data_IF_881779522260
#
_entry.id   IF_881779522260
#
_cell.length_a   1.000
_cell.length_b   1.000
_cell.length_c   1.000
_cell.angle_alpha   90.00
_cell.angle_beta   90.00
_cell.angle_gamma   90.00
#
_symmetry.space_group_name_H-M   'P 1'
#
loop_
_entity.id
_entity.type
_entity.pdbx_description
1 polymer ?
#
# COMPACT_ATOMS: atom_id res chain seq x y z
N UNK A 1 -14.88 22.78 -6.86
CA UNK A 1 -13.85 22.46 -7.84
C UNK A 1 -14.71 21.27 -7.91
N UNK A 2 -15.10 20.20 -8.59
CA UNK A 2 -15.63 19.15 -8.89
C UNK A 2 -14.59 17.91 -8.21
N UNK A 3 -15.31 16.61 -7.14
CA UNK A 3 -14.86 16.03 -6.44
C UNK A 3 -15.65 14.94 -6.40
N UNK A 4 -15.37 13.33 -6.25
CA UNK A 4 -15.91 12.04 -6.20
C UNK A 4 -16.65 12.54 -4.71
N UNK A 5 -17.17 11.56 -4.08
CA UNK A 5 -17.87 11.27 -2.64
C UNK A 5 -17.87 9.37 -2.49
N UNK A 6 -17.33 9.02 -1.93
CA UNK A 6 -18.70 7.40 -2.03
C UNK A 6 -19.14 7.29 -0.41
N UNK A 7 -20.06 6.32 -0.11
CA UNK A 7 -20.66 6.04 0.73
C UNK A 7 -21.05 4.41 0.70
N UNK A 8 -21.49 3.81 2.02
CA UNK A 8 -21.64 2.43 1.55
C UNK A 8 -23.13 2.56 1.77
N UNK A 9 -23.61 1.43 0.63
CA UNK A 9 -22.88 0.50 -0.31
C UNK A 9 -22.85 0.76 -1.72
N UNK A 10 -21.58 1.04 -2.09
CA UNK A 10 -21.45 1.44 -3.30
C UNK A 10 -22.10 2.97 -4.29
N UNK A 11 -22.43 3.62 -3.11
CA UNK A 11 -23.13 5.20 -3.48
C UNK A 11 -21.78 5.77 -3.94
N UNK A 12 -21.99 6.05 -4.85
CA UNK A 12 -20.73 7.39 -5.97
C UNK A 12 -21.13 7.98 -6.32
N UNK A 13 -21.00 9.74 -6.00
CA UNK A 13 -21.44 10.51 -6.30
C UNK A 13 -20.17 11.98 -7.13
N UNK A 14 -20.60 12.64 -7.80
CA UNK A 14 -19.29 13.90 -8.02
C UNK A 14 -20.65 14.64 -7.96
N UNK A 15 -19.92 15.89 -6.87
CA UNK A 15 -20.17 17.08 -6.40
C UNK A 15 -19.20 18.05 -6.48
N UNK A 16 -19.36 19.37 -6.34
CA UNK A 16 -18.98 20.28 -5.67
C UNK A 16 -18.69 20.20 -4.56
N UNK A 17 -16.78 20.28 -4.10
CA UNK A 17 -16.33 20.57 -3.28
C UNK A 17 -16.18 21.73 -3.14
N UNK A 18 -15.50 22.11 -1.67
CA UNK A 18 -15.27 23.03 -1.47
C UNK A 18 -13.72 23.56 -1.49
N UNK A 19 -12.94 25.18 -1.64
CA UNK A 19 -11.92 25.59 -1.61
C UNK A 19 -11.11 25.98 -0.51
N UNK A 20 -10.60 25.40 0.11
CA UNK A 20 -10.01 26.69 0.98
C UNK A 20 -8.26 27.36 0.86
N UNK A 21 -8.30 28.16 1.90
CA UNK A 21 -6.72 28.63 1.18
C UNK A 21 -5.72 27.97 2.05
N UNK A 22 -4.66 27.84 1.15
CA UNK A 22 -3.38 27.31 1.95
C UNK A 22 -2.93 27.68 2.82
N UNK A 23 -2.85 26.74 3.66
CA UNK A 23 -1.52 27.67 4.97
C UNK A 23 -0.15 28.08 4.48
N UNK A 24 0.90 28.51 5.19
CA UNK A 24 2.31 28.46 4.81
C UNK A 24 3.02 27.79 5.02
N UNK A 25 2.63 26.45 5.09
CA UNK A 25 3.03 25.20 5.30
C UNK A 25 2.52 24.38 4.09
N UNK A 26 1.39 24.27 3.22
CA UNK A 26 0.75 23.83 2.44
C UNK A 26 1.11 23.95 0.83
N UNK A 27 0.96 22.67 0.19
CA UNK A 27 0.39 22.89 -1.12
C UNK A 27 -0.76 23.20 -2.25
N UNK A 28 -1.12 23.14 -3.12
CA UNK A 28 -2.25 22.86 -3.70
C UNK A 28 -1.78 22.41 -5.01
N UNK A 29 -2.25 21.38 -5.25
CA UNK A 29 -2.04 20.29 -6.57
C UNK A 29 -3.09 20.09 -7.88
N UNK A 30 -2.91 20.25 -8.59
CA UNK A 30 -3.99 19.54 -9.63
C UNK A 30 -3.72 17.97 -9.94
N UNK A 31 -4.73 17.39 -9.64
CA UNK A 31 -4.46 15.71 -9.83
C UNK A 31 -4.75 15.66 -11.26
N UNK A 32 -3.58 14.60 -11.89
CA UNK A 32 -3.49 13.90 -13.15
C UNK A 32 -4.11 12.43 -13.10
N UNK A 33 -3.78 12.03 -12.10
CA UNK A 33 -4.12 10.47 -11.62
C UNK A 33 -4.12 10.29 -9.98
N UNK A 34 -5.43 9.22 -9.77
CA UNK A 34 -5.50 8.66 -8.46
C UNK A 34 -5.32 7.38 -8.52
N UNK A 35 -4.86 6.70 -8.19
CA UNK A 35 -4.94 5.27 -7.54
C UNK A 35 -6.61 4.54 -6.83
N UNK A 36 -7.11 3.52 -7.31
CA UNK A 36 -8.07 2.80 -6.36
C UNK A 36 -7.44 1.67 -5.43
N UNK A 37 -7.44 2.56 -4.29
CA UNK A 37 -6.66 1.36 -3.03
C UNK A 37 -7.64 0.03 -2.45
N UNK A 38 -7.41 -0.95 -2.33
CA UNK A 38 -8.14 -2.28 -1.65
C UNK A 38 -8.95 -1.11 -0.39
N UNK A 39 -8.47 -0.17 0.33
CA UNK A 39 -9.26 0.51 1.27
C UNK A 39 -9.96 1.44 0.49
N UNK A 40 -9.92 1.75 -0.33
CA UNK A 40 -11.27 2.65 -1.13
C UNK A 40 -12.72 1.93 -1.57
N UNK A 41 -12.10 0.72 -1.74
CA UNK A 41 -12.83 -0.44 -1.71
C UNK A 41 -13.48 -1.38 -0.49
N UNK A 42 -13.20 -1.32 0.47
CA UNK A 42 -13.74 -1.65 1.66
C UNK A 42 -15.00 0.22 2.25
N UNK A 43 -14.22 1.56 2.06
CA UNK A 43 -15.28 2.38 2.33
C UNK A 43 -16.49 2.34 1.69
N UNK A 44 -16.22 2.39 0.39
CA UNK A 44 -17.70 2.13 -0.28
C UNK A 44 -18.85 0.31 -0.43
N UNK A 45 -17.87 -0.82 0.57
CA UNK A 45 -18.30 -1.39 0.32
C UNK A 45 -19.30 -1.15 1.96
N UNK A 46 -18.27 -0.68 3.23
CA UNK A 46 -18.94 -1.27 4.09
C UNK A 46 -18.98 -0.16 5.35
N UNK A 47 -17.94 0.64 4.97
CA UNK A 47 -17.31 1.18 5.94
C UNK A 47 -17.59 3.07 6.05
N UNK A 48 -17.83 3.70 4.94
CA UNK A 48 -18.07 5.14 4.37
C UNK A 48 -19.89 5.26 4.79
N UNK A 49 -20.07 5.33 6.26
CA UNK A 49 -21.51 5.76 6.59
C UNK A 49 -21.97 6.73 6.07
N UNK A 50 -21.38 8.10 5.88
CA UNK A 50 -21.98 9.33 5.40
C UNK A 50 -20.53 9.54 3.65
N UNK A 51 -21.15 10.38 3.28
CA UNK A 51 -20.41 10.76 2.11
C UNK A 51 -19.27 11.09 2.42
N UNK A 52 -18.30 11.11 2.11
CA UNK A 52 -16.84 11.44 1.98
C UNK A 52 -16.03 11.45 0.53
N UNK A 53 -15.25 12.17 0.90
CA UNK A 53 -14.22 12.03 -0.01
C UNK A 53 -13.42 10.93 -0.03
N UNK A 54 -12.69 10.23 -0.35
CA UNK A 54 -11.48 9.54 -1.00
C UNK A 54 -10.19 9.27 -1.84
N UNK A 55 -9.45 8.14 -1.84
CA UNK A 55 -8.27 8.20 -2.33
C UNK A 55 -7.03 8.81 -2.03
N UNK A 56 -6.00 8.45 -2.36
CA UNK A 56 -4.69 8.65 -1.51
C UNK A 56 -3.33 8.09 -2.66
N UNK A 57 -3.89 7.26 -3.60
CA UNK A 57 -2.73 7.22 -4.76
C UNK A 57 -2.55 8.41 -5.33
N UNK A 58 -1.62 9.28 -5.31
CA UNK A 58 -2.16 10.97 -5.77
C UNK A 58 -0.79 10.97 -6.66
N UNK A 59 -0.92 11.33 -7.41
CA UNK A 59 -0.18 12.18 -8.61
C UNK A 59 -0.64 13.46 -9.19
N UNK A 60 0.20 14.07 -9.49
CA UNK A 60 -0.17 15.48 -9.82
C UNK A 60 0.68 16.86 -10.60
N UNK A 61 0.38 17.85 -10.86
CA UNK A 61 1.00 18.84 -10.55
C UNK A 61 1.21 20.39 -9.70
N UNK A 62 1.83 20.80 -9.11
CA UNK A 62 1.74 21.74 -8.01
C UNK A 62 1.38 23.08 -8.72
N UNK A 63 -0.09 23.76 -8.43
CA UNK A 63 -0.17 24.97 -8.86
C UNK A 63 -0.05 26.26 -7.84
N UNK A 64 -0.25 26.03 -6.25
CA UNK A 64 0.00 27.10 -5.74
C UNK A 64 1.01 26.41 -4.48
N UNK A 65 1.83 26.79 -3.79
CA UNK A 65 2.58 27.12 -2.51
C UNK A 65 2.74 27.68 -1.96
N UNK A 66 2.80 27.26 -0.05
CA UNK A 66 1.94 28.29 1.17
C UNK A 66 3.68 29.39 1.51
N UNK A 67 3.85 29.57 1.74
CA UNK A 67 4.76 30.92 2.25
C UNK A 67 6.33 30.35 2.59
N UNK A 68 5.98 29.15 3.63
CA UNK A 68 7.37 28.66 4.11
C UNK A 68 7.38 27.17 3.18
N UNK A 69 6.88 27.35 1.83
CA UNK A 69 7.53 25.76 1.36
C UNK A 69 8.39 25.62 0.02
N UNK A 70 9.78 25.35 0.53
CA UNK A 70 10.56 25.16 0.00
C UNK A 70 11.14 24.15 -1.13
N UNK A 71 10.69 23.10 -0.63
CA UNK A 71 10.95 21.82 -1.24
C UNK A 71 10.03 21.66 -2.73
N UNK A 72 9.11 22.12 -3.04
CA UNK A 72 8.56 22.40 -4.40
C UNK A 72 8.16 23.65 -4.50
N UNK A 73 7.54 23.71 -6.09
CA UNK A 73 7.23 25.06 -7.04
C UNK A 73 5.79 24.74 -7.34
N UNK A 74 5.40 26.03 -8.16
CA UNK A 74 4.35 25.40 -9.39
C UNK A 74 5.09 24.89 -10.69
N UNK A 75 4.40 23.96 -10.89
CA UNK A 75 4.91 23.19 -12.24
C UNK A 75 5.48 22.03 -11.87
N UNK A 76 5.98 21.35 -10.39
CA UNK A 76 6.32 20.53 -10.45
C UNK A 76 5.62 19.26 -9.98
N UNK A 77 5.77 18.36 -10.86
CA UNK A 77 5.51 17.03 -10.83
C UNK A 77 5.64 16.48 -9.58
N UNK A 78 4.48 16.06 -8.70
CA UNK A 78 4.49 15.31 -7.34
C UNK A 78 3.86 13.96 -7.53
N UNK A 79 4.53 12.90 -6.65
CA UNK A 79 3.21 12.15 -5.99
C UNK A 79 3.45 12.44 -4.47
N UNK A 80 2.24 11.87 -3.81
CA UNK A 80 1.79 12.17 -2.38
C UNK A 80 2.34 11.00 -1.61
N UNK A 81 3.07 10.89 -0.70
CA UNK A 81 3.12 9.86 0.61
C UNK A 81 2.11 10.36 1.32
N UNK A 82 1.02 9.49 1.80
CA UNK A 82 -0.37 9.84 3.00
C UNK A 82 0.08 10.26 3.60
N UNK A 83 1.36 9.81 4.61
CA UNK A 83 1.69 10.52 5.76
C UNK A 83 2.38 10.84 6.20
N UNK A 84 3.08 11.42 6.54
CA UNK A 84 4.71 11.65 7.39
C UNK A 84 4.86 11.27 8.73
N UNK A 85 6.07 11.38 9.07
CA UNK A 85 6.83 11.09 10.80
C UNK A 85 6.66 12.49 11.44
N UNK A 86 6.34 12.40 12.66
CA UNK A 86 7.29 13.40 13.61
C UNK A 86 8.74 13.14 13.43
N UNK A 87 9.53 14.88 13.04
CA UNK A 87 10.79 14.64 12.70
C UNK A 87 11.51 14.97 14.40
N UNK A 88 10.89 15.17 15.12
CA UNK A 88 11.24 15.56 16.45
C UNK A 88 11.13 14.79 17.45
N UNK A 89 10.06 13.24 17.36
CA UNK A 89 9.93 11.84 17.43
C UNK A 89 11.41 11.40 18.02
N UNK A 90 11.26 10.35 19.38
CA UNK A 90 12.02 9.43 19.86
C UNK A 90 12.80 8.64 18.00
N UNK A 91 11.54 8.13 18.21
CA UNK A 91 12.41 6.96 16.77
C UNK A 91 12.42 7.56 15.93
N UNK A 92 12.13 9.36 15.04
CA UNK A 92 13.19 9.73 14.23
C UNK A 92 14.51 9.90 14.65
N UNK A 93 14.66 10.79 15.65
CA UNK A 93 15.83 11.02 15.98
C UNK A 93 16.95 9.58 16.20
N UNK A 94 16.62 8.50 16.71
CA UNK A 94 16.97 7.25 16.80
C UNK A 94 16.51 6.24 15.28
N UNK A 95 16.63 6.84 14.46
CA UNK A 95 16.97 6.91 12.99
C UNK A 95 15.78 5.61 12.53
N UNK A 96 14.85 5.67 13.34
CA UNK A 96 13.27 4.94 13.18
C UNK A 96 12.33 5.41 12.74
N UNK A 97 12.55 6.48 11.83
CA UNK A 97 11.16 7.58 11.10
C UNK A 97 9.78 6.91 11.14
N UNK A 98 10.11 5.41 10.55
CA UNK A 98 8.93 4.35 10.00
C UNK A 98 8.50 3.65 11.56
N UNK A 99 8.86 4.33 12.60
CA UNK A 99 7.72 3.76 13.36
C UNK A 99 6.96 4.98 14.04
N UNK A 100 6.90 6.35 13.89
CA UNK A 100 6.11 6.81 14.15
C UNK A 100 5.49 7.73 12.38
N UNK A 101 4.25 7.79 12.72
CA UNK A 101 3.11 8.19 11.84
C UNK A 101 2.50 9.45 12.34
N UNK A 102 3.00 10.67 13.48
CA UNK A 102 2.46 11.39 13.78
C UNK A 102 2.79 12.70 13.12
N UNK A 103 3.61 12.94 12.22
CA UNK A 103 4.16 14.12 11.17
C UNK A 103 2.92 14.97 10.11
N UNK A 104 2.60 15.54 9.96
CA UNK A 104 1.49 15.97 8.70
C UNK A 104 1.54 15.45 7.47
N UNK A 105 0.13 14.88 7.39
CA UNK A 105 -0.40 14.25 6.47
C UNK A 105 -1.95 15.16 5.95
N UNK A 106 -2.70 14.29 4.79
CA UNK A 106 -3.41 15.18 4.38
C UNK A 106 -4.95 13.87 4.61
N UNK A 107 -4.30 13.11 5.55
CA UNK A 107 -6.06 12.30 6.23
C UNK A 107 -6.74 13.19 7.35
N UNK A 108 -7.14 14.57 6.73
CA UNK A 108 -7.58 15.24 8.25
C UNK A 108 -8.82 15.00 8.24
N UNK A 109 -9.67 14.47 9.38
CA UNK A 109 -11.33 14.30 9.20
C UNK A 109 -12.27 15.22 9.50
N UNK A 110 -13.28 15.74 8.04
CA UNK A 110 -14.06 16.71 7.75
C UNK A 110 -13.29 17.51 7.33
N UNK A 111 -11.99 17.09 6.92
CA UNK A 111 -11.35 18.04 5.61
C UNK A 111 -11.84 17.53 4.50
N UNK A 112 -12.68 17.72 3.51
CA UNK A 112 -13.14 17.29 1.78
C UNK A 112 -12.13 17.79 1.01
N UNK A 113 -11.16 16.65 0.67
CA UNK A 113 -9.67 16.63 0.29
C UNK A 113 -8.88 15.67 0.25
N UNK A 114 -9.14 14.65 -0.84
CA UNK A 114 -9.05 13.61 -1.10
C UNK A 114 -8.74 13.31 -2.60
N UNK A 115 -8.10 12.53 -3.19
CA UNK A 115 -7.48 12.52 -4.50
C UNK A 115 -8.31 12.04 -5.65
N UNK A 116 -9.64 11.29 -5.53
CA UNK A 116 -10.77 11.91 -6.67
C UNK A 116 -11.54 12.76 -6.46
N UNK A 117 -10.79 14.20 -6.62
CA UNK A 117 -10.69 15.15 -7.10
C UNK A 117 -9.91 16.23 -8.10
N UNK A 118 -10.63 17.18 -8.60
CA UNK A 118 -9.62 18.12 -10.05
C UNK A 118 -8.63 18.60 -8.85
N UNK A 119 -8.51 19.14 -7.57
CA UNK A 119 -7.78 19.29 -6.98
C UNK A 119 -7.56 19.21 -5.91
N UNK A 120 -6.42 19.17 -4.71
CA UNK A 120 -6.40 18.62 -3.66
C UNK A 120 -5.05 19.50 -3.02
N UNK A 121 -5.31 19.60 -1.73
CA UNK A 121 -4.07 20.77 -0.92
C UNK A 121 -3.53 19.15 0.03
N UNK A 122 -2.11 19.82 -0.07
CA UNK A 122 -1.35 18.59 0.82
C UNK A 122 -0.38 19.36 1.63
N UNK A 123 0.14 19.09 3.08
CA UNK A 123 1.43 19.22 3.99
C UNK A 123 2.45 18.99 2.71
N UNK A 124 3.61 20.22 2.63
CA UNK A 124 4.48 20.33 1.69
C UNK A 124 5.45 18.16 1.99
N UNK A 125 5.80 18.27 3.09
CA UNK A 125 6.24 17.19 3.76
C UNK A 125 5.81 16.04 2.42
N UNK A 126 4.36 15.71 2.62
CA UNK A 126 4.05 14.78 1.68
C UNK A 126 4.33 14.42 0.27
N UNK A 127 4.93 15.97 -0.60
CA UNK A 127 5.39 16.01 -1.87
C UNK A 127 6.54 15.10 -1.81
N UNK A 128 6.63 14.36 -2.61
CA UNK A 128 8.02 13.55 -3.51
C UNK A 128 7.81 13.79 -4.92
N UNK A 129 9.04 14.52 -5.49
CA UNK A 129 9.48 15.36 -6.74
C UNK A 129 9.27 13.98 -7.87
N UNK A 130 8.19 13.88 -8.76
CA UNK A 130 8.84 13.04 -9.76
C UNK A 130 10.01 13.40 -10.27
N UNK A 131 11.15 12.34 -11.11
CA UNK A 131 11.60 12.76 -12.46
C UNK A 131 10.96 12.43 -13.60
N UNK A 132 11.56 13.44 -14.48
CA UNK A 132 11.14 13.71 -15.70
C UNK A 132 10.24 12.39 -16.41
N UNK A 133 11.17 11.32 -16.44
CA UNK A 133 11.10 10.13 -16.97
C UNK A 133 10.07 9.37 -16.91
N UNK A 134 9.18 9.60 -15.29
CA UNK A 134 8.88 9.00 -15.13
C UNK A 134 7.05 9.41 -15.86
N UNK A 135 6.16 8.55 -16.15
CA UNK A 135 4.31 9.14 -16.47
C UNK A 135 3.81 9.30 -15.58
N UNK A 136 2.50 9.49 -15.87
CA UNK A 136 2.08 9.67 -13.93
C UNK A 136 0.88 8.31 -14.18
N UNK A 137 0.78 7.03 -15.20
CA UNK A 137 0.18 6.03 -14.94
C UNK A 137 1.67 5.46 -14.50
N UNK A 138 3.05 5.39 -14.24
CA UNK A 138 3.65 5.06 -13.49
C UNK A 138 3.87 5.20 -12.22
N UNK A 139 3.86 6.88 -12.02
CA UNK A 139 4.11 7.20 -11.09
C UNK A 139 2.72 7.22 -9.54
N UNK A 140 1.52 6.87 -10.77
CA UNK A 140 0.59 6.27 -9.32
C UNK A 140 0.55 5.17 -8.49
N UNK A 141 1.47 4.27 -9.27
CA UNK A 141 1.85 3.12 -8.48
C UNK A 141 2.91 3.35 -7.43
N UNK A 142 3.35 4.33 -6.91
CA UNK A 142 4.28 4.97 -6.06
C UNK A 142 3.89 4.25 -4.82
N UNK A 143 2.97 5.07 -4.36
CA UNK A 143 2.53 4.90 -3.23
C UNK A 143 2.17 2.96 -2.83
N UNK A 144 1.08 2.14 -3.54
CA UNK A 144 1.46 1.00 -3.57
C UNK A 144 2.37 0.22 -3.26
N UNK A 145 3.60 0.65 -3.80
CA UNK A 145 4.80 0.18 -4.38
C UNK A 145 5.70 0.35 -2.90
N UNK A 146 5.37 1.66 -2.27
CA UNK A 146 5.98 1.85 -0.61
C UNK A 146 5.34 1.02 0.09
N UNK A 147 4.13 0.26 0.15
CA UNK A 147 3.52 -0.36 0.95
C UNK A 147 4.33 -1.83 0.85
N UNK A 148 4.13 -2.62 -0.42
CA UNK A 148 4.84 -3.50 -0.96
C UNK A 148 6.30 -3.71 -0.76
N UNK A 149 7.11 -2.59 -0.68
CA UNK A 149 8.37 -2.67 -0.34
C UNK A 149 8.79 -2.37 1.32
N UNK A 150 7.52 -1.94 2.05
CA UNK A 150 7.66 -2.18 3.34
C UNK A 150 7.83 -3.42 3.86
N UNK A 151 6.72 -4.70 3.14
CA UNK A 151 6.82 -5.72 3.42
C UNK A 151 8.10 -6.42 3.24
N UNK A 152 8.56 -6.38 1.40
CA UNK A 152 9.80 -6.76 1.75
C UNK A 152 11.18 -6.38 2.64
N UNK A 153 10.77 -5.61 2.73
CA UNK A 153 12.18 -5.07 4.41
C UNK A 153 11.82 -5.59 5.42
N UNK A 154 10.44 -5.72 6.00
CA UNK A 154 10.27 -6.51 6.87
C UNK A 154 10.28 -8.15 6.87
N UNK A 155 10.04 -8.07 5.73
CA UNK A 155 10.40 -9.84 5.06
C UNK A 155 12.07 -10.00 5.48
N UNK A 156 12.96 -9.04 5.50
CA UNK A 156 14.02 -9.41 5.67
C UNK A 156 14.71 -10.56 4.42
N UNK A 157 14.37 -10.52 3.46
CA UNK A 157 14.66 -11.99 2.28
C UNK A 157 15.91 -11.76 1.92
N UNK A 158 16.61 -12.68 2.07
CA UNK A 158 17.91 -13.06 2.00
C UNK A 158 18.22 -13.75 0.65
N UNK A 159 19.31 -13.90 -0.14
CA UNK A 159 19.68 -14.84 -1.55
C UNK A 159 19.42 -16.09 -0.90
N UNK A 160 19.19 -16.90 -2.23
CA UNK A 160 18.89 -18.33 -2.24
C UNK A 160 17.41 -18.62 -1.15
N UNK A 161 16.90 -17.64 -0.36
CA UNK A 161 15.63 -18.02 0.14
C UNK A 161 14.33 -18.54 -0.57
N UNK A 162 13.41 -19.25 -0.49
CA UNK A 162 12.08 -19.37 -0.90
C UNK A 162 11.43 -18.68 -0.80
N UNK A 163 10.43 -17.43 -1.02
CA UNK A 163 9.06 -17.04 -0.94
C UNK A 163 7.87 -17.53 -1.38
N UNK A 164 7.07 -17.62 -0.28
CA UNK A 164 5.49 -17.64 -0.73
C UNK A 164 4.32 -15.97 -0.86
N UNK A 165 4.29 -15.69 -1.98
CA UNK A 165 3.49 -14.47 -2.21
C UNK A 165 1.95 -14.86 -1.92
N UNK A 166 1.16 -14.92 -0.87
CA UNK A 166 -0.47 -15.15 -0.66
C UNK A 166 -1.44 -13.60 -0.94
N UNK A 167 -1.92 -14.20 -2.63
CA UNK A 167 -2.82 -12.79 -2.95
C UNK A 167 -1.51 -12.26 -3.85
N UNK A 168 -2.43 -12.22 -5.54
CA UNK A 168 -1.83 -11.56 -6.58
C UNK A 168 -3.12 -10.17 -6.61
N UNK A 169 -3.12 -9.46 -6.05
CA UNK A 169 -3.44 -8.00 -6.01
C UNK A 169 -2.47 -6.98 -6.59
N UNK A 170 -2.39 -6.10 -6.50
CA UNK A 170 -1.13 -5.48 -7.39
C UNK A 170 -0.40 -5.25 -6.35
N UNK A 171 -0.07 -5.02 -4.54
CA UNK A 171 0.87 -5.06 -3.72
C UNK A 171 1.74 -6.65 -3.90
N UNK A 172 0.90 -7.62 -4.12
CA UNK A 172 1.28 -9.01 -4.16
C UNK A 172 2.11 -8.99 -5.61
N UNK A 173 1.87 -8.60 -6.28
CA UNK A 173 2.45 -8.57 -7.97
C UNK A 173 3.34 -7.73 -7.82
N UNK A 174 3.36 -6.51 -7.23
CA UNK A 174 5.22 -5.73 -6.92
C UNK A 174 5.59 -6.43 -5.57
N UNK A 175 5.15 -6.81 -4.95
CA UNK A 175 5.79 -7.82 -3.59
C UNK A 175 7.16 -9.10 -4.08
N UNK A 176 6.15 -9.72 -5.12
CA UNK A 176 6.89 -11.19 -5.82
C UNK A 176 7.92 -10.36 -6.37
N UNK A 177 7.73 -9.45 -7.55
CA UNK A 177 8.68 -8.72 -8.45
C UNK A 177 9.56 -8.48 -7.13
N UNK A 178 9.99 -8.14 -6.29
CA UNK A 178 10.78 -7.79 -5.76
C UNK A 178 11.57 -8.23 -4.99
N UNK A 179 10.58 -9.41 -4.16
CA UNK A 179 11.46 -10.77 -3.49
C UNK A 179 12.57 -11.05 -4.67
N UNK A 180 11.47 -11.22 -5.83
CA UNK A 180 12.88 -11.67 -6.97
C UNK A 180 14.46 -10.85 -6.78
N UNK A 181 14.07 -9.57 -7.14
CA UNK A 181 15.15 -8.84 -7.63
C UNK A 181 15.69 -8.87 -5.97
N UNK A 182 15.01 -9.22 -4.62
CA UNK A 182 16.09 -8.99 -3.54
C UNK A 182 17.13 -10.61 -3.73
N UNK A 183 16.77 -11.72 -4.45
CA UNK A 183 17.34 -12.63 -4.77
C UNK A 183 17.19 -13.81 -4.19
N UNK A 184 15.61 -14.00 -4.00
CA UNK A 184 14.95 -15.43 -3.65
C UNK A 184 15.40 -16.31 -4.54
N UNK A 185 15.37 -17.51 -4.31
CA UNK A 185 15.58 -18.67 -5.05
C UNK A 185 14.69 -19.28 -5.91
N UNK A 186 13.48 -19.32 -5.17
CA UNK A 186 11.85 -19.78 -6.33
C UNK A 186 10.85 -18.78 -4.88
N UNK A 187 9.93 -18.26 -5.88
CA UNK A 187 9.06 -16.96 -5.71
C UNK A 187 7.95 -17.74 -6.02
N UNK A 188 7.10 -18.48 -5.49
CA UNK A 188 5.87 -18.64 -5.25
C UNK A 188 4.89 -18.31 -4.98
N UNK A 189 3.37 -17.82 -5.96
CA UNK A 189 2.28 -17.24 -4.87
C UNK A 189 0.84 -18.30 -5.08
N UNK A 190 -0.18 -17.95 -4.73
CA UNK A 190 -1.20 -18.35 -4.29
C UNK A 190 -2.47 -17.38 -5.37
N UNK A 191 -2.80 -17.73 -6.29
CA UNK A 191 -3.98 -17.20 -7.02
C UNK A 191 -5.33 -18.04 -6.80
N UNK A 192 -6.65 -17.47 -7.22
CA UNK A 192 -7.69 -17.93 -7.85
C UNK A 192 -7.84 -18.15 -9.04
N UNK A 193 -7.78 -19.07 -9.43
CA UNK A 193 -8.59 -19.75 -10.73
C UNK A 193 -9.60 -18.43 -11.41
N UNK A 194 -8.86 -18.46 -12.94
CA UNK A 194 -10.05 -17.54 -13.59
C UNK A 194 -9.78 -15.96 -13.70
N UNK A 195 -8.41 -15.98 -13.23
CA UNK A 195 -7.20 -14.55 -13.60
C UNK A 195 -6.04 -14.76 -14.15
N UNK A 196 -6.29 -15.18 -16.02
CA UNK A 196 -5.25 -16.14 -16.78
C UNK A 196 -3.86 -14.72 -16.73
N UNK A 197 -4.60 -13.30 -16.80
CA UNK A 197 -3.98 -12.41 -17.35
C UNK A 197 -3.08 -11.95 -15.92
N UNK A 198 -3.64 -11.85 -14.37
CA UNK A 198 -2.43 -12.04 -13.08
C UNK A 198 -1.57 -12.68 -13.60
N UNK A 199 -2.04 -14.25 -14.02
CA UNK A 199 -1.04 -15.30 -13.67
C UNK A 199 0.07 -15.34 -14.87
N UNK A 200 -0.24 -15.12 -15.50
CA UNK A 200 0.68 -14.03 -16.77
C UNK A 200 1.61 -13.22 -16.42
N UNK A 201 1.33 -12.13 -15.94
CA UNK A 201 2.30 -10.66 -15.62
C UNK A 201 2.72 -11.39 -14.16
N UNK A 202 2.41 -12.09 -13.20
CA UNK A 202 3.23 -12.95 -12.05
C UNK A 202 4.41 -13.41 -12.85
N UNK A 203 4.17 -14.50 -13.74
CA UNK A 203 5.37 -15.47 -14.38
C UNK A 203 6.18 -14.79 -14.88
N UNK A 204 5.85 -13.49 -16.15
CA UNK A 204 6.69 -12.52 -16.30
C UNK A 204 7.45 -11.68 -15.73
N UNK A 205 7.07 -11.44 -14.08
CA UNK A 205 7.67 -11.04 -13.00
C UNK A 205 8.85 -11.54 -12.76
N UNK A 206 8.52 -12.81 -12.66
CA UNK A 206 9.80 -13.73 -12.01
C UNK A 206 8.56 -14.77 -11.09
N UNK A 207 7.95 -15.20 -10.80
CA UNK A 207 6.93 -15.85 -10.06
C UNK A 207 7.15 -17.25 -10.77
N UNK A 208 7.39 -18.34 -10.10
CA UNK A 208 7.87 -19.75 -10.39
C UNK A 208 6.84 -20.11 -11.00
N UNK A 209 6.14 -20.41 -9.89
CA UNK A 209 4.98 -21.20 -9.69
C UNK A 209 3.76 -20.48 -9.15
N UNK A 210 2.62 -20.37 -9.47
CA UNK A 210 1.38 -20.11 -8.85
C UNK A 210 0.21 -21.42 -8.64
N UNK A 211 -0.58 -21.07 -7.61
CA UNK A 211 -0.45 -22.12 -6.70
C UNK A 211 -2.28 -22.19 -6.63
N UNK A 212 -3.40 -22.78 -6.72
CA UNK A 212 -4.72 -22.02 -6.22
C UNK A 212 -4.69 -22.39 -4.56
N UNK A 213 -5.32 -21.68 -4.25
CA UNK A 213 -5.00 -21.35 -2.85
C UNK A 213 -5.59 -22.81 -1.82
N UNK A 214 -6.99 -23.60 -2.84
CA UNK A 214 -7.61 -24.75 -1.96
C UNK A 214 -6.52 -25.62 -2.44
N UNK A 215 -5.65 -25.22 -3.19
CA UNK A 215 -4.69 -27.07 -3.14
C UNK A 215 -3.24 -26.76 -2.81
N UNK A 216 -3.01 -25.41 -1.72
CA UNK A 216 -1.82 -25.28 -1.20
C UNK A 216 -1.44 -26.20 0.16
N UNK A 217 -2.17 -26.42 0.65
CA UNK A 217 -2.21 -27.77 1.83
C UNK A 217 -1.56 -29.02 0.98
N UNK A 218 -1.82 -29.58 -0.21
CA UNK A 218 -1.33 -30.88 -0.29
C UNK A 218 0.01 -30.15 -1.79
N UNK A 219 0.43 -28.97 -1.70
CA UNK A 219 1.71 -28.74 -2.39
C UNK A 219 2.62 -28.95 -1.92
N UNK A 220 3.43 -29.93 -2.55
CA UNK A 220 4.93 -30.22 -2.25
C UNK A 220 5.70 -29.09 -2.20
N UNK A 221 6.62 -28.15 -1.25
CA UNK A 221 7.56 -27.57 -1.33
C UNK A 221 8.75 -28.27 -1.32
N UNK A 222 10.14 -28.26 -2.18
CA UNK A 222 11.03 -29.02 -2.36
C UNK A 222 11.91 -28.92 -1.28
N UNK A 223 11.77 -27.73 -0.50
CA UNK A 223 12.44 -27.62 0.85
C UNK A 223 11.41 -27.96 1.99
N UNK A 224 10.29 -28.93 2.27
CA UNK A 224 9.36 -29.25 2.72
C UNK A 224 8.78 -27.23 3.27
N UNK A 225 8.72 -26.02 3.01
CA UNK A 225 7.99 -25.56 3.18
C UNK A 225 9.15 -23.83 2.20
N UNK A 226 8.34 -22.62 2.76
CA UNK A 226 9.19 -21.57 2.09
C UNK A 226 10.00 -21.21 3.44
N UNK A 227 10.71 -20.06 3.59
CA UNK A 227 11.47 -19.54 4.23
C UNK A 227 10.85 -18.13 5.05
N UNK A 228 9.79 -17.60 3.66
CA UNK A 228 9.15 -16.39 3.87
C UNK A 228 7.63 -16.45 3.41
N UNK A 229 6.64 -16.01 4.45
CA UNK A 229 5.59 -16.19 3.56
C UNK A 229 4.98 -14.37 4.14
N UNK A 230 4.93 -14.16 2.54
CA UNK A 230 4.14 -13.04 2.32
C UNK A 230 2.54 -12.64 1.80
N UNK A 231 2.08 -12.28 2.82
CA UNK A 231 0.53 -12.25 2.94
C UNK A 231 -0.06 -10.55 2.77
N UNK A 232 -0.47 -11.09 1.42
CA UNK A 232 -1.12 -9.36 1.04
C UNK A 232 -2.67 -9.95 0.45
N UNK A 233 -3.38 -11.27 0.66
CA UNK A 233 -4.93 -11.37 0.74
C UNK A 233 -5.31 -11.52 2.34
N UNK A 234 -6.79 -11.35 1.60
CA UNK A 234 -7.57 -11.30 3.74
C UNK A 234 -6.37 -12.38 4.32
N UNK A 235 -6.92 -11.75 5.62
CA UNK A 235 -6.07 -12.19 7.23
C UNK A 235 -6.26 -13.80 7.52
N UNK A 236 -8.00 -14.14 6.83
CA UNK A 236 -8.21 -15.97 6.92
C UNK A 236 -6.87 -16.81 6.52
N UNK A 237 -6.11 -16.44 5.32
CA UNK A 237 -5.24 -17.21 4.88
C UNK A 237 -4.05 -17.36 6.21
N UNK A 238 -4.16 -16.52 6.98
CA UNK A 238 -2.61 -17.03 7.93
C UNK A 238 -2.49 -17.87 8.59
N UNK A 239 -3.23 -19.03 8.84
CA UNK A 239 -3.25 -20.28 9.33
C UNK A 239 -2.56 -21.15 8.65
N UNK A 240 -2.73 -20.97 7.29
CA UNK A 240 -2.29 -21.62 5.88
C UNK A 240 -0.74 -21.12 5.85
N UNK A 241 -0.60 -19.81 6.34
CA UNK A 241 0.59 -19.49 6.30
C UNK A 241 1.42 -19.80 6.94
N UNK A 242 1.08 -19.90 7.96
CA UNK A 242 2.37 -20.64 9.02
C UNK A 242 2.54 -21.82 8.41
N UNK A 243 1.22 -22.83 8.75
CA UNK A 243 1.91 -24.24 8.12
C UNK A 243 2.63 -24.66 7.02
N UNK A 244 2.84 -23.40 6.02
CA UNK A 244 3.54 -23.27 4.75
C UNK A 244 5.16 -23.14 5.35
N UNK A 245 5.14 -22.24 6.34
CA UNK A 245 6.44 -21.77 6.68
C UNK A 245 7.42 -22.58 7.08
N UNK A 246 8.67 -22.19 7.25
CA UNK A 246 9.85 -23.22 7.64
C UNK A 246 10.01 -22.68 9.09
N UNK A 247 10.55 -23.68 9.93
CA UNK A 247 10.85 -23.57 11.22
C UNK A 247 11.98 -22.13 11.31
N UNK A 248 12.07 -21.39 11.65
CA UNK A 248 12.66 -20.04 11.99
C UNK A 248 12.50 -19.00 10.49
N UNK A 249 11.55 -19.03 9.84
CA UNK A 249 10.89 -18.42 8.54
C UNK A 249 10.15 -17.07 9.18
N UNK A 250 9.73 -16.55 8.18
CA UNK A 250 9.22 -14.90 8.53
C UNK A 250 7.69 -14.91 7.84
N UNK A 251 6.43 -14.86 8.62
CA UNK A 251 5.33 -14.65 7.66
C UNK A 251 4.88 -13.09 8.25
N UNK A 252 5.19 -11.87 7.07
CA UNK A 252 4.86 -10.64 6.64
C UNK A 252 3.19 -10.55 6.56
N UNK A 253 3.03 -9.70 6.70
CA UNK A 253 1.00 -9.21 6.28
C UNK A 253 1.17 -8.02 6.53
N UNK A 254 0.36 -7.88 5.49
CA UNK A 254 -0.46 -6.40 5.03
C UNK A 254 -1.91 -6.42 5.29
N UNK A 255 -2.60 -6.28 6.09
CA UNK A 255 -4.56 -6.78 6.25
C UNK A 255 -4.96 -5.40 6.86
N UNK A 256 -5.55 -4.88 6.51
CA UNK A 256 -6.65 -3.81 7.22
C UNK A 256 -8.08 -5.05 7.56
N UNK A 257 -8.22 -5.44 8.76
CA UNK A 257 -9.24 -6.42 8.92
C UNK A 257 -10.31 -5.53 9.70
N UNK A 258 -11.81 -5.33 9.30
CA UNK A 258 -12.55 -4.65 10.28
C UNK A 258 -13.14 -5.15 11.72
N UNK A 259 -12.17 -6.71 11.61
CA UNK A 259 -12.25 -7.01 12.91
C UNK A 259 -11.06 -7.39 13.45
N UNK A 260 -10.79 -7.46 14.86
CA UNK A 260 -9.71 -7.60 15.58
C UNK A 260 -9.10 -9.11 15.56
N UNK A 261 -8.36 -9.95 14.19
CA UNK A 261 -8.15 -11.08 14.74
C UNK A 261 -7.32 -11.31 15.63
N UNK A 262 -7.97 -11.84 16.97
CA UNK A 262 -6.78 -12.54 18.25
C UNK A 262 -6.62 -13.70 17.74
N UNK A 263 -5.33 -13.98 17.19
CA UNK A 263 -5.02 -15.66 16.77
C UNK A 263 -5.03 -16.06 18.69
N UNK A 264 -5.83 -17.29 18.85
CA UNK A 264 -5.66 -17.86 20.52
C UNK A 264 -4.43 -18.53 20.53
N UNK A 265 -3.57 -18.02 20.76
CA UNK A 265 -2.28 -19.11 20.83
C UNK A 265 -2.90 -19.52 22.35
N UNK A 266 -2.67 -20.65 22.18
CA UNK A 266 -2.24 -21.67 23.55
C UNK A 266 -1.06 -21.87 24.02
N UNK A 267 -0.61 -21.18 23.71
CA UNK A 267 1.54 -21.12 24.00
C UNK A 267 1.94 -19.98 23.99
N UNK A 268 2.06 -19.07 25.00
CA UNK A 268 2.89 -18.13 25.33
C UNK A 268 2.96 -17.25 23.95
N UNK A 269 2.80 -15.52 24.31
CA UNK A 269 3.22 -14.36 23.66
C UNK A 269 3.57 -14.25 21.90
N UNK A 270 2.53 -14.05 21.40
CA UNK A 270 2.56 -13.93 19.62
C UNK A 270 3.96 -12.42 19.95
N UNK A 271 4.89 -12.97 18.64
CA UNK A 271 5.26 -12.38 18.14
C UNK A 271 4.78 -11.54 16.80
N UNK A 272 4.28 -10.11 17.22
CA UNK A 272 3.42 -9.37 16.41
C UNK A 272 4.40 -8.40 15.46
N UNK A 273 4.97 -8.94 14.27
CA UNK A 273 6.12 -8.32 13.31
C UNK A 273 5.25 -7.49 12.50
#
# INVERSE_FOLDING_TARGET
MKAAYIKAPFEIVIQDAPQRSLTETEVRLDIHACGVCGHDLILARYAAAELQQFGHEVVGVITEVGSLVENVKPGDRVVLESGTYDRFSDEARNGRPDLNNRGPNFWVKGDDNMGFAQSMIAPRECCVKLPDQITDEQAVLVEPMGVALDLIKTADIKLTQDVLVMGLGPIGLMAARMAKLCGASHVYATQFLGSEAKVALAKEWGVDEVIAPDALKDFVFPNGGVDHVLVTAHPSVLPDAFDVCNRGGIVSFLAIASTAFFCPSSAGTPLIV
#
